data_IF_956521547769
#
_entry.id   IF_956521547769
#
_cell.length_a   1.000
_cell.length_b   1.000
_cell.length_c   1.000
_cell.angle_alpha   90.00
_cell.angle_beta   90.00
_cell.angle_gamma   90.00
#
_symmetry.space_group_name_H-M   'P 1'
#
loop_
_entity.id
_entity.type
_entity.pdbx_description
1 polymer ?
#
# COMPACT_ATOMS: atom_id res chain seq x y z
N UNK A 1 0.98 -59.97 -27.72
CA UNK A 1 1.50 -59.40 -27.67
C UNK A 1 1.10 -57.98 -28.10
N UNK A 2 -0.21 -58.02 -29.22
CA UNK A 2 -0.62 -56.89 -30.07
C UNK A 2 -1.22 -55.93 -29.18
N UNK A 3 -1.82 -56.37 -27.78
CA UNK A 3 -2.47 -56.14 -26.65
C UNK A 3 -1.67 -55.39 -25.74
N UNK A 4 -0.73 -55.99 -25.46
CA UNK A 4 0.08 -55.48 -24.13
C UNK A 4 0.53 -54.25 -24.76
N UNK A 5 1.20 -54.03 -25.86
CA UNK A 5 1.64 -52.46 -26.52
C UNK A 5 0.70 -52.01 -26.61
N UNK A 6 -0.54 -52.15 -26.87
CA UNK A 6 -1.59 -51.30 -26.95
C UNK A 6 -1.74 -50.34 -25.40
N UNK A 7 -1.77 -51.21 -24.58
CA UNK A 7 -2.19 -51.41 -23.03
C UNK A 7 -1.53 -50.27 -22.37
N UNK A 8 0.35 -50.75 -22.34
CA UNK A 8 1.49 -49.59 -22.53
C UNK A 8 1.08 -48.48 -23.10
N UNK A 9 0.80 -48.23 -24.16
CA UNK A 9 0.93 -46.66 -25.43
C UNK A 9 -0.60 -46.09 -24.73
N UNK A 10 -1.34 -46.38 -24.11
CA UNK A 10 -2.79 -45.73 -23.72
C UNK A 10 -1.93 -45.43 -22.06
N UNK A 11 -1.68 -46.22 -21.66
CA UNK A 11 -0.83 -46.04 -20.22
C UNK A 11 0.19 -44.38 -20.02
N UNK A 12 0.99 -44.76 -21.45
CA UNK A 12 1.77 -43.81 -22.05
C UNK A 12 1.06 -42.44 -21.67
N UNK A 13 0.64 -42.48 -22.88
CA UNK A 13 0.09 -41.11 -23.40
C UNK A 13 -0.92 -40.76 -22.40
N UNK A 14 -1.72 -41.18 -21.16
CA UNK A 14 -2.24 -40.87 -19.90
C UNK A 14 -1.50 -39.91 -19.08
N UNK A 15 -0.46 -40.69 -19.13
CA UNK A 15 1.05 -40.23 -18.43
C UNK A 15 1.71 -38.72 -19.06
N UNK A 16 1.69 -39.06 -20.05
CA UNK A 16 2.30 -37.39 -21.00
C UNK A 16 1.07 -36.68 -20.95
N UNK A 17 -0.14 -36.78 -21.23
CA UNK A 17 -1.41 -35.73 -20.99
C UNK A 17 -1.38 -35.01 -19.46
N UNK A 18 -1.18 -36.24 -18.50
CA UNK A 18 -1.06 -35.51 -17.67
C UNK A 18 0.18 -34.53 -17.11
N UNK A 19 1.40 -34.91 -17.70
CA UNK A 19 2.42 -33.96 -17.63
C UNK A 19 2.19 -32.67 -18.20
N UNK A 20 1.59 -32.66 -19.14
CA UNK A 20 1.17 -31.31 -20.60
C UNK A 20 0.68 -30.60 -19.67
N UNK A 21 -0.67 -31.04 -18.78
CA UNK A 21 -1.64 -30.28 -18.11
C UNK A 21 -1.16 -29.77 -17.30
N UNK A 22 0.00 -30.65 -15.82
CA UNK A 22 0.83 -30.19 -14.81
C UNK A 22 1.89 -28.92 -15.16
N UNK A 23 2.16 -29.09 -16.61
CA UNK A 23 3.45 -27.89 -16.74
C UNK A 23 2.71 -27.17 -17.11
N UNK A 24 1.49 -26.90 -17.91
CA UNK A 24 0.63 -25.51 -18.24
C UNK A 24 -0.09 -25.43 -16.84
N UNK A 25 -0.40 -26.02 -15.93
CA UNK A 25 -1.34 -25.10 -14.77
C UNK A 25 -0.41 -24.89 -13.92
N UNK A 26 0.90 -25.23 -13.21
CA UNK A 26 1.70 -24.78 -12.30
C UNK A 26 2.50 -23.38 -11.98
N UNK A 27 2.40 -22.76 -13.57
CA UNK A 27 2.95 -21.34 -13.90
C UNK A 27 1.71 -20.68 -13.50
N UNK A 28 0.44 -20.94 -14.43
CA UNK A 28 -0.47 -20.42 -14.10
C UNK A 28 -0.64 -19.97 -12.34
N UNK A 29 -0.85 -21.68 -11.74
CA UNK A 29 -0.64 -21.28 -10.27
C UNK A 29 -0.05 -20.38 -9.69
N UNK A 30 1.32 -20.59 -9.67
CA UNK A 30 2.51 -19.53 -9.50
C UNK A 30 1.91 -18.15 -9.76
N UNK A 31 1.38 -17.78 -10.83
CA UNK A 31 1.46 -16.17 -11.16
C UNK A 31 -0.26 -16.06 -10.54
N UNK A 32 -1.10 -16.55 -10.30
CA UNK A 32 -2.32 -16.10 -9.33
C UNK A 32 -1.41 -15.56 -8.01
N UNK A 33 -0.58 -16.82 -7.28
CA UNK A 33 -0.48 -16.48 -6.03
C UNK A 33 0.64 -15.53 -5.72
N UNK A 34 1.35 -15.21 -7.31
CA UNK A 34 2.71 -14.19 -7.20
C UNK A 34 1.26 -13.02 -7.22
N UNK A 35 0.58 -12.59 -7.49
CA UNK A 35 -0.06 -11.53 -8.09
C UNK A 35 -0.96 -11.27 -7.10
N UNK A 36 -1.28 -12.32 -5.87
CA UNK A 36 -1.73 -11.53 -5.12
C UNK A 36 -0.76 -11.62 -3.68
N UNK A 37 0.21 -11.75 -3.80
CA UNK A 37 0.85 -11.43 -2.82
C UNK A 37 1.55 -9.93 -3.30
N UNK A 38 1.94 -9.92 -4.45
CA UNK A 38 2.80 -8.72 -4.86
C UNK A 38 0.82 -7.33 -4.64
N UNK A 39 0.05 -7.31 -5.00
CA UNK A 39 -0.91 -6.29 -4.50
C UNK A 39 -1.24 -6.48 -3.21
N UNK A 40 -1.03 -7.24 -2.22
CA UNK A 40 -0.86 -6.97 -0.58
C UNK A 40 0.58 -6.05 -0.33
N UNK A 41 1.79 -6.52 -0.94
CA UNK A 41 2.78 -5.42 -0.74
C UNK A 41 3.05 -3.98 -1.50
N UNK A 42 2.44 -4.09 -2.70
CA UNK A 42 1.61 -2.81 -3.25
C UNK A 42 1.07 -1.84 -1.97
N UNK A 43 -0.29 -2.02 -1.98
CA UNK A 43 -1.13 -2.05 -0.92
C UNK A 43 -0.75 -1.64 0.27
N UNK A 44 0.15 -2.22 1.28
CA UNK A 44 1.65 -1.80 2.45
C UNK A 44 2.42 -0.68 1.85
N UNK A 45 3.17 -0.46 0.28
CA UNK A 45 3.32 0.44 0.05
C UNK A 45 3.13 1.74 -0.11
N UNK A 46 1.71 1.68 -0.44
CA UNK A 46 0.42 2.98 -0.46
C UNK A 46 0.39 3.31 0.52
N UNK A 47 0.34 2.42 1.67
CA UNK A 47 0.24 3.02 3.27
C UNK A 47 1.17 3.46 3.63
N UNK A 48 2.30 2.98 3.32
CA UNK A 48 3.72 3.86 3.98
C UNK A 48 4.03 5.22 3.19
N UNK A 49 3.83 5.31 2.22
CA UNK A 49 3.57 6.47 1.52
C UNK A 49 2.27 7.26 2.05
N UNK A 50 1.12 6.93 2.14
CA UNK A 50 0.56 7.76 2.69
C UNK A 50 0.68 8.62 4.05
N UNK A 51 1.23 7.74 4.94
CA UNK A 51 1.81 8.17 6.65
C UNK A 51 2.89 8.62 6.32
N UNK A 52 4.26 9.02 5.13
CA UNK A 52 5.02 9.30 4.95
C UNK A 52 4.47 11.12 4.09
N UNK A 53 3.31 11.01 3.81
CA UNK A 53 2.61 12.61 3.09
C UNK A 53 2.39 13.04 4.28
N UNK A 54 1.80 12.50 5.32
CA UNK A 54 1.36 12.68 6.37
C UNK A 54 2.05 14.01 7.48
N UNK A 55 3.41 12.67 7.33
CA UNK A 55 4.34 13.30 8.39
C UNK A 55 4.87 14.41 8.03
N UNK A 56 5.04 14.33 6.57
CA UNK A 56 5.87 15.89 5.43
C UNK A 56 4.84 17.09 5.69
N UNK A 57 3.47 16.73 6.35
CA UNK A 57 2.88 17.93 5.85
C UNK A 57 2.55 18.34 7.39
N UNK A 58 3.26 18.11 8.26
CA UNK A 58 3.41 18.47 9.62
C UNK A 58 4.76 19.05 10.12
N UNK A 59 5.74 18.12 9.39
CA UNK A 59 7.14 18.16 9.72
C UNK A 59 8.27 19.08 8.77
N UNK A 60 7.14 18.86 7.72
CA UNK A 60 8.06 19.26 6.32
C UNK A 60 8.96 19.17 5.51
N UNK A 61 9.20 17.64 6.37
CA UNK A 61 10.37 16.38 6.17
C UNK A 61 9.90 15.05 6.10
N UNK A 62 10.34 13.85 5.81
CA UNK A 62 10.27 12.57 5.56
C UNK A 62 11.31 12.20 6.58
N UNK A 63 10.48 10.94 7.42
CA UNK A 63 11.05 10.29 8.29
C UNK A 63 11.91 9.17 7.46
N UNK A 64 13.00 8.65 8.02
CA UNK A 64 13.88 7.44 7.78
C UNK A 64 13.58 6.63 8.72
N UNK A 65 13.19 6.65 9.61
CA UNK A 65 12.89 5.90 10.89
C UNK A 65 11.46 5.17 10.80
N UNK A 66 11.01 3.68 11.26
CA UNK A 66 9.70 3.42 10.89
C UNK A 66 9.36 3.71 12.43
N UNK A 67 9.93 3.49 13.31
CA UNK A 67 9.80 3.91 14.67
C UNK A 67 9.44 5.62 14.63
N UNK A 68 9.71 6.42 14.22
CA UNK A 68 9.24 7.96 14.17
C UNK A 68 8.05 7.83 13.46
N UNK A 69 8.06 7.13 12.37
CA UNK A 69 6.88 7.29 11.64
C UNK A 69 5.17 6.09 11.99
N UNK A 70 5.91 5.64 12.91
CA UNK A 70 5.15 4.15 13.90
C UNK A 70 4.15 5.39 15.10
N UNK A 71 4.87 5.87 15.57
CA UNK A 71 5.13 7.08 16.79
C UNK A 71 3.87 7.66 16.44
N UNK A 72 4.31 8.73 15.08
CA UNK A 72 3.50 9.80 14.77
C UNK A 72 2.03 9.38 13.84
N UNK A 73 1.79 8.15 13.25
CA UNK A 73 0.55 7.89 13.06
C UNK A 73 -0.22 7.60 14.74
N UNK A 74 0.70 7.10 15.65
CA UNK A 74 -0.63 6.55 16.74
C UNK A 74 -0.70 7.68 17.75
N UNK A 75 0.13 8.52 17.66
CA UNK A 75 0.17 9.48 18.74
C UNK A 75 -0.03 10.80 18.48
N UNK A 76 -0.25 11.27 17.18
CA UNK A 76 0.37 12.70 16.53
C UNK A 76 -1.33 12.96 15.94
N UNK A 77 -1.40 13.85 15.51
CA UNK A 77 -2.68 14.72 14.69
C UNK A 77 -2.14 15.63 13.83
N UNK A 78 -2.69 15.94 12.58
CA UNK A 78 -2.36 16.61 11.72
C UNK A 78 -3.41 17.42 11.66
N UNK A 79 -3.09 19.04 11.27
CA UNK A 79 -3.71 19.94 10.88
C UNK A 79 -4.47 19.68 9.67
N UNK A 80 -5.70 19.58 9.69
CA UNK A 80 -6.64 19.90 8.45
C UNK A 80 -7.38 21.77 8.43
N UNK A 81 -7.14 22.28 7.15
CA UNK A 81 -7.96 23.47 7.49
C UNK A 81 -8.87 23.27 6.93
N UNK A 82 -9.89 23.58 7.31
CA UNK A 82 -11.53 24.08 7.00
C UNK A 82 -12.10 24.96 6.60
N UNK A 83 -12.19 25.28 5.45
CA UNK A 83 -12.79 26.01 5.36
C UNK A 83 -14.49 26.75 5.39
N UNK A 84 -15.51 27.13 5.66
CA UNK A 84 -17.01 27.46 6.30
C UNK A 84 -17.29 28.36 5.49
N UNK A 85 -17.86 28.18 4.61
CA UNK A 85 -18.55 29.27 4.10
C UNK A 85 -18.31 29.09 2.20
N UNK A 86 -19.26 29.37 1.68
CA UNK A 86 -18.97 29.43 -0.31
C UNK A 86 -18.09 30.50 -0.40
N UNK A 87 -16.74 30.87 -1.09
CA UNK A 87 -16.56 31.62 -1.94
C UNK A 87 -17.18 32.33 -3.07
N UNK A 88 -18.03 31.72 -3.77
CA UNK A 88 -18.55 32.13 -4.64
C UNK A 88 -19.95 33.00 -4.42
N UNK A 89 -20.37 33.39 -3.34
CA UNK A 89 -21.29 33.83 -2.73
C UNK A 89 -21.35 34.94 -2.37
N UNK A 90 -20.50 35.99 -2.97
CA UNK A 90 -20.44 37.43 -3.12
C UNK A 90 -21.09 37.68 -1.36
N UNK A 91 -22.59 37.79 -1.22
CA UNK A 91 -22.74 38.05 0.17
C UNK A 91 -21.84 37.50 1.73
N UNK A 92 -21.58 36.50 1.23
CA UNK A 92 -20.94 35.78 2.50
C UNK A 92 -19.81 35.86 2.54
N UNK A 93 -19.05 36.41 1.29
CA UNK A 93 -17.42 37.32 1.11
C UNK A 93 -17.92 38.71 2.18
N UNK A 94 -19.08 38.85 1.25
CA UNK A 94 -18.58 40.98 1.80
C UNK A 94 -19.29 41.20 3.00
N UNK A 95 -19.83 40.35 3.91
CA UNK A 95 -20.53 39.75 5.55
C UNK A 95 -19.14 39.43 6.33
N UNK A 96 -18.06 38.92 5.75
CA UNK A 96 -17.03 38.05 5.76
C UNK A 96 -17.09 36.63 7.08
N UNK A 97 -18.20 36.11 6.60
CA UNK A 97 -19.21 34.95 7.03
C UNK A 97 -17.83 33.93 6.91
N UNK A 98 -16.86 33.84 6.07
CA UNK A 98 -15.85 32.83 5.14
C UNK A 98 -14.96 33.29 6.21
N UNK A 99 -14.34 31.66 7.05
CA UNK A 99 -13.52 31.50 8.08
C UNK A 99 -12.82 30.39 8.05
N UNK A 100 -11.30 30.32 8.10
CA UNK A 100 -10.93 29.28 7.72
C UNK A 100 -10.31 28.93 9.26
N UNK A 101 -10.94 27.46 9.29
CA UNK A 101 -10.25 27.28 11.08
C UNK A 101 -10.01 25.81 11.08
N UNK A 102 -8.94 25.61 11.31
CA UNK A 102 -7.76 24.72 11.42
C UNK A 102 -8.07 23.63 12.62
N UNK A 103 -8.58 22.57 12.48
CA UNK A 103 -9.17 21.30 13.34
C UNK A 103 -7.99 20.23 13.69
N UNK A 104 -7.41 19.65 14.70
CA UNK A 104 -6.76 18.79 14.69
C UNK A 104 -7.26 17.65 14.42
N UNK A 105 -6.51 16.40 13.97
CA UNK A 105 -7.28 15.07 13.38
C UNK A 105 -6.24 14.03 14.00
N UNK A 106 -6.82 13.37 14.26
CA UNK A 106 -5.94 11.85 14.72
C UNK A 106 -5.28 11.45 13.15
N UNK A 107 -4.16 11.02 13.08
CA UNK A 107 -3.39 10.64 11.71
C UNK A 107 -4.03 9.30 11.84
N UNK A 108 -4.27 8.30 12.49
CA UNK A 108 -4.60 7.11 12.32
C UNK A 108 -6.63 7.10 11.98
N UNK A 109 -6.96 7.78 12.24
CA UNK A 109 -8.44 7.64 12.27
C UNK A 109 -8.95 8.16 11.12
N UNK A 110 -7.77 9.35 10.22
CA UNK A 110 -8.29 9.78 8.98
C UNK A 110 -7.79 8.96 7.27
N UNK A 111 -6.63 8.38 7.67
CA UNK A 111 -5.67 7.74 7.36
C UNK A 111 -6.31 6.32 6.95
N UNK A 112 -6.19 5.61 7.88
CA UNK A 112 -6.18 4.08 7.62
C UNK A 112 -7.76 3.68 8.45
N UNK A 113 -7.72 2.68 7.66
CA UNK A 113 -9.53 1.91 8.44
C UNK A 113 -8.96 1.32 9.77
N UNK A 114 -10.51 1.42 10.49
CA UNK A 114 -10.58 1.71 12.22
C UNK A 114 -9.84 -0.35 11.93
N UNK A 115 -9.09 -0.08 13.31
CA UNK A 115 -7.99 -1.30 13.66
C UNK A 115 -6.82 -1.64 12.94
N UNK A 116 -6.35 -0.78 12.44
CA UNK A 116 -5.34 -0.99 11.29
C UNK A 116 -4.36 -1.34 12.41
N UNK A 117 -3.43 -2.33 12.05
CA UNK A 117 -2.33 -2.58 12.52
C UNK A 117 -0.95 -1.85 12.49
N UNK A 118 -0.85 -0.72 12.67
CA UNK A 118 0.34 0.39 12.85
C UNK A 118 1.43 0.05 13.11
N UNK A 119 1.58 -1.36 13.94
CA UNK A 119 3.08 -1.66 14.28
C UNK A 119 3.47 -2.62 13.18
N UNK A 120 2.75 -3.50 12.21
CA UNK A 120 2.98 -3.96 11.52
C UNK A 120 3.18 -3.63 10.49
N UNK A 121 3.37 -1.91 9.98
CA UNK A 121 3.66 -1.57 8.72
C UNK A 121 5.08 -1.16 8.15
N UNK A 122 5.78 -1.84 9.08
CA UNK A 122 7.67 -2.19 8.72
C UNK A 122 6.94 -3.74 8.40
N UNK A 123 6.81 -4.68 8.12
CA UNK A 123 6.83 -5.85 7.68
C UNK A 123 6.17 -5.91 6.31
N UNK A 124 6.73 -7.22 5.49
CA UNK A 124 6.06 -7.06 4.08
C UNK A 124 5.74 -8.18 4.21
N UNK A 125 4.15 -8.17 3.75
CA UNK A 125 3.67 -9.37 3.46
C UNK A 125 4.23 -10.68 3.34
N UNK A 126 3.90 -11.55 3.49
CA UNK A 126 4.26 -12.97 3.33
C UNK A 126 5.25 -13.51 3.24
N UNK A 127 6.01 -12.44 3.90
CA UNK A 127 7.75 -13.08 3.93
C UNK A 127 8.14 -13.60 5.37
N UNK A 128 7.55 -13.84 6.10
CA UNK A 128 7.83 -14.29 7.78
C UNK A 128 8.79 -13.56 8.55
N UNK A 129 8.62 -11.94 8.33
CA UNK A 129 8.93 -10.64 9.28
C UNK A 129 9.52 -10.32 8.53
N UNK A 130 10.15 -9.91 7.19
CA UNK A 130 11.44 -8.84 6.63
C UNK A 130 10.37 -8.06 6.56
N UNK A 131 11.56 -6.59 7.00
CA UNK A 131 10.70 -5.66 7.01
C UNK A 131 11.77 -4.58 5.72
N UNK A 132 10.59 -3.59 5.31
CA UNK A 132 11.06 -2.80 4.46
C UNK A 132 12.04 -1.73 5.05
N UNK A 133 13.23 -1.37 4.07
CA UNK A 133 14.25 -0.18 4.10
C UNK A 133 13.55 0.76 4.15
N UNK A 134 13.97 1.94 4.76
CA UNK A 134 13.42 3.35 4.32
C UNK A 134 14.71 4.02 5.12
N UNK A 135 14.93 4.98 4.04
CA UNK A 135 15.45 6.49 4.25
C UNK A 135 15.22 7.80 3.79
N UNK A 136 15.73 8.71 4.24
CA UNK A 136 14.98 9.80 3.74
C UNK A 136 16.04 10.62 3.43
N UNK A 137 16.01 11.16 2.27
CA UNK A 137 17.01 11.98 1.84
C UNK A 137 16.72 13.40 1.28
N UNK A 138 17.45 14.28 0.41
CA UNK A 138 16.84 15.15 0.23
C UNK A 138 17.29 15.68 -1.68
N UNK A 139 16.39 15.65 -2.49
CA UNK A 139 16.50 15.42 -3.71
C UNK A 139 16.75 17.30 -4.51
N UNK A 140 17.88 17.31 -4.85
CA UNK A 140 17.80 18.82 -5.92
C UNK A 140 16.98 19.11 -7.20
N UNK A 141 16.25 19.75 -7.03
CA UNK A 141 15.19 19.16 -8.54
C UNK A 141 16.53 20.24 -9.35
N UNK A 142 16.52 20.09 -10.62
CA UNK A 142 16.93 20.61 -11.69
C UNK A 142 16.68 22.00 -11.89
N UNK A 143 15.48 22.85 -11.19
CA UNK A 143 15.47 24.02 -10.97
C UNK A 143 16.27 24.80 -9.74
N UNK A 144 17.29 24.09 -9.63
CA UNK A 144 18.09 24.67 -8.56
C UNK A 144 17.34 25.04 -6.83
N UNK A 145 15.99 24.78 -6.98
CA UNK A 145 15.42 24.41 -5.60
C UNK A 145 15.27 22.88 -4.84
#
# INVERSE_FOLDING_TARGET
>A
MKTVYQIVLLIAIAVLSYFIYESIMNPIRFNHEKDKRYSKTIDRLKDIRTAQLAFRSENEKFTGSFDTLINFVKHDSFKVVRQIGSMDDSVAVAKGLVYRDTVKIRVLDSIFTKNYPVDSLRFVPYTGGKEFEMGAGVLKTGSGL
#
